data_IF_272551031696
#
_entry.id   IF_272551031696
#
_cell.length_a   1.000
_cell.length_b   1.000
_cell.length_c   1.000
_cell.angle_alpha   90.00
_cell.angle_beta   90.00
_cell.angle_gamma   90.00
#
_symmetry.space_group_name_H-M   'P 1'
#
loop_
_entity.id
_entity.type
_entity.pdbx_description
1 polymer ?
#
# COMPACT_ATOMS: atom_id res chain seq x y z
N UNK A 1 -12.52 -0.86 38.21
CA UNK A 1 -13.07 0.29 37.35
C UNK A 1 -12.58 -0.07 36.28
N UNK A 2 -13.96 0.75 35.86
CA UNK A 2 -14.15 0.21 33.98
C UNK A 2 -13.34 0.98 33.17
N UNK A 3 -12.60 -0.36 32.22
CA UNK A 3 -11.63 0.49 31.31
C UNK A 3 -12.51 0.78 29.80
N UNK A 4 -12.74 2.12 29.75
CA UNK A 4 -13.74 2.40 28.70
C UNK A 4 -12.59 2.40 27.61
N UNK A 5 -13.03 1.25 26.62
CA UNK A 5 -12.38 1.17 24.84
C UNK A 5 -13.00 2.26 24.68
N UNK A 6 -12.26 3.08 24.33
CA UNK A 6 -12.14 4.25 23.05
C UNK A 6 -12.27 3.59 21.80
N UNK A 7 -13.49 3.16 21.54
CA UNK A 7 -13.49 2.04 20.24
C UNK A 7 -13.33 3.92 19.00
N UNK A 8 -12.29 4.38 18.56
CA UNK A 8 -12.07 4.89 17.28
C UNK A 8 -12.77 4.83 16.33
N UNK A 9 -13.71 5.28 15.99
CA UNK A 9 -14.90 4.93 14.37
C UNK A 9 -13.67 5.57 13.38
N UNK A 10 -12.60 4.77 12.89
CA UNK A 10 -11.78 4.76 12.11
C UNK A 10 -11.89 5.55 10.48
N UNK A 11 -13.23 4.59 10.15
CA UNK A 11 -13.77 4.59 9.04
C UNK A 11 -14.12 6.39 8.32
N UNK A 12 -14.53 7.29 8.90
CA UNK A 12 -14.57 8.74 8.85
C UNK A 12 -13.60 9.36 8.76
N UNK A 13 -12.62 9.60 9.41
CA UNK A 13 -10.87 10.05 9.26
C UNK A 13 -10.19 9.62 8.01
N UNK A 14 -10.20 7.89 7.92
CA UNK A 14 -9.72 7.02 6.20
C UNK A 14 -10.63 8.19 5.44
N UNK A 15 -11.32 8.12 4.96
CA UNK A 15 -12.33 8.60 3.72
C UNK A 15 -11.72 10.05 3.57
N UNK A 16 -11.78 11.04 4.62
CA UNK A 16 -11.24 12.39 4.25
C UNK A 16 -9.75 12.64 4.17
N UNK A 17 -9.10 11.41 4.37
CA UNK A 17 -7.49 11.71 4.65
C UNK A 17 -7.59 11.37 3.45
N UNK A 18 -7.90 9.95 2.66
CA UNK A 18 -7.76 9.75 1.06
C UNK A 18 -8.38 11.18 0.26
N UNK A 19 -9.40 11.59 0.51
CA UNK A 19 -9.76 12.63 -0.28
C UNK A 19 -8.97 13.80 -0.73
N UNK A 20 -8.31 14.57 0.53
CA UNK A 20 -7.70 14.92 0.69
C UNK A 20 -6.52 14.80 -0.05
N UNK A 21 -5.40 13.66 -0.10
CA UNK A 21 -4.14 13.04 -0.62
C UNK A 21 -4.47 13.07 -2.17
N UNK A 22 -6.19 12.95 -2.98
CA UNK A 22 -6.37 12.56 -4.30
C UNK A 22 -6.45 13.82 -4.81
N UNK A 23 -6.43 14.88 -4.02
CA UNK A 23 -7.01 16.19 -4.31
C UNK A 23 -5.71 17.02 -4.58
N UNK A 24 -4.87 17.11 -3.60
CA UNK A 24 -3.36 16.92 -3.57
C UNK A 24 -2.64 16.53 -4.77
N UNK A 25 -2.94 15.39 -5.24
CA UNK A 25 -1.58 14.80 -6.55
C UNK A 25 -2.55 15.37 -7.67
N UNK A 26 -3.74 15.58 -7.51
CA UNK A 26 -4.23 15.96 -9.04
C UNK A 26 -3.47 17.41 -9.27
N UNK A 27 -3.90 18.17 -7.67
CA UNK A 27 -3.57 19.33 -8.43
C UNK A 27 -2.20 19.49 -8.02
N UNK A 28 -1.21 19.01 -8.17
CA UNK A 28 0.42 19.07 -8.56
C UNK A 28 0.30 18.30 -9.72
N UNK A 29 -0.83 17.30 -10.13
CA UNK A 29 -0.07 16.93 -11.31
C UNK A 29 -0.44 18.11 -12.24
N UNK A 30 -1.93 19.21 -11.90
CA UNK A 30 -1.95 20.15 -12.89
C UNK A 30 -1.06 21.22 -13.22
N UNK A 31 -0.44 21.53 -11.82
CA UNK A 31 0.80 22.50 -11.71
C UNK A 31 2.15 22.04 -12.81
N UNK A 32 2.31 20.77 -12.83
CA UNK A 32 3.46 19.52 -13.43
C UNK A 32 3.21 20.88 -14.88
N UNK A 33 2.13 20.53 -15.72
CA UNK A 33 1.59 20.87 -17.01
C UNK A 33 1.75 22.14 -16.95
N UNK A 34 1.14 23.19 -16.26
CA UNK A 34 1.66 24.52 -16.28
C UNK A 34 2.44 25.38 -15.18
N UNK A 35 4.05 25.64 -16.08
CA UNK A 35 4.68 25.91 -14.99
C UNK A 35 4.66 27.16 -14.32
N UNK A 36 4.35 28.03 -15.41
CA UNK A 36 3.95 29.58 -14.80
C UNK A 36 2.72 30.29 -14.26
N UNK A 37 1.99 28.89 -13.54
CA UNK A 37 1.04 28.80 -12.79
C UNK A 37 2.02 28.60 -11.75
N UNK A 38 2.76 26.98 -11.40
CA UNK A 38 3.64 27.03 -10.37
C UNK A 38 4.68 28.10 -9.99
N UNK A 39 5.05 28.67 -11.19
CA UNK A 39 6.09 29.56 -10.75
C UNK A 39 5.15 30.80 -9.90
N UNK A 40 3.88 31.00 -10.03
CA UNK A 40 3.03 31.95 -9.80
C UNK A 40 2.56 32.31 -8.01
N UNK A 41 2.19 30.80 -8.01
CA UNK A 41 1.62 30.39 -6.72
C UNK A 41 3.00 29.91 -6.19
N UNK A 42 4.40 29.58 -6.33
CA UNK A 42 5.45 29.36 -5.28
C UNK A 42 6.63 29.66 -5.96
N UNK A 43 6.82 30.99 -6.29
CA UNK A 43 8.11 31.90 -6.86
C UNK A 43 9.40 31.10 -6.46
N UNK A 44 10.25 30.37 -6.73
CA UNK A 44 11.40 30.07 -6.71
C UNK A 44 12.83 30.84 -6.78
N UNK A 45 13.39 31.55 -6.34
CA UNK A 45 14.38 31.82 -6.29
C UNK A 45 15.73 31.22 -6.54
N UNK A 46 15.49 29.65 -6.70
CA UNK A 46 16.90 28.95 -6.13
C UNK A 46 16.67 28.70 -8.22
N UNK A 47 18.04 28.02 -8.51
CA UNK A 47 17.61 27.61 -10.27
C UNK A 47 17.79 25.69 -10.00
N UNK A 48 17.75 25.51 -8.76
CA UNK A 48 17.82 23.44 -8.75
C UNK A 48 16.82 23.71 -7.67
N UNK A 49 15.46 23.95 -7.68
CA UNK A 49 14.51 23.87 -6.70
C UNK A 49 13.72 22.38 -7.17
N UNK A 50 13.54 21.50 -5.98
CA UNK A 50 12.77 20.23 -6.12
C UNK A 50 12.29 20.62 -4.63
N UNK A 51 10.62 20.28 -5.67
CA UNK A 51 9.30 20.24 -5.20
C UNK A 51 8.60 19.06 -5.38
N UNK A 52 7.22 18.85 -4.65
CA UNK A 52 6.43 17.50 -5.09
C UNK A 52 5.86 17.97 -6.38
N UNK A 53 5.57 19.04 -7.29
CA UNK A 53 5.34 19.02 -8.30
C UNK A 53 6.40 18.34 -9.19
N UNK A 54 7.70 19.24 -9.34
CA UNK A 54 9.13 18.79 -10.04
C UNK A 54 9.14 17.21 -9.94
N UNK A 55 9.21 16.30 -8.51
CA UNK A 55 9.34 15.04 -8.66
C UNK A 55 8.20 14.46 -9.26
N UNK A 56 7.01 14.99 -9.13
CA UNK A 56 6.03 14.18 -10.49
C UNK A 56 6.46 14.27 -11.54
N UNK A 57 6.76 15.41 -12.23
CA UNK A 57 7.10 16.07 -13.46
C UNK A 57 8.40 14.79 -13.97
N UNK A 58 9.54 15.08 -13.17
CA UNK A 58 10.67 14.28 -13.43
C UNK A 58 10.32 12.94 -13.32
N UNK A 59 9.42 12.32 -12.39
CA UNK A 59 9.22 10.85 -12.23
C UNK A 59 10.38 10.29 -11.46
N UNK A 60 11.23 11.07 -10.82
CA UNK A 60 12.08 10.61 -10.18
C UNK A 60 11.56 10.86 -8.51
N UNK A 61 11.21 9.80 -8.06
CA UNK A 61 11.05 9.49 -6.69
C UNK A 61 12.46 8.37 -6.57
N UNK A 62 13.12 9.27 -6.01
CA UNK A 62 14.53 8.68 -5.10
C UNK A 62 13.57 8.14 -4.50
N UNK A 63 13.77 6.31 -4.34
CA UNK A 63 13.36 5.43 -3.44
C UNK A 63 14.19 5.55 -2.19
N UNK A 64 13.68 6.48 -1.48
CA UNK A 64 14.24 6.83 0.01
C UNK A 64 13.91 5.23 0.61
N UNK A 65 14.27 4.39 1.57
CA UNK A 65 14.33 3.26 2.26
C UNK A 65 13.53 4.07 3.38
N UNK A 66 11.75 3.56 3.34
CA UNK A 66 11.07 3.81 4.09
C UNK A 66 11.93 3.22 5.24
N UNK A 67 11.70 4.67 6.25
CA UNK A 67 12.18 4.35 7.48
C UNK A 67 11.41 3.03 7.97
N UNK A 68 11.46 2.15 8.60
CA UNK A 68 10.74 0.82 8.76
C UNK A 68 9.60 1.61 9.80
N UNK A 69 8.71 0.94 9.61
CA UNK A 69 7.36 1.94 10.71
C UNK A 69 7.35 0.61 11.67
N UNK A 70 7.74 0.56 12.47
CA UNK A 70 8.11 -0.10 13.89
C UNK A 70 6.74 0.22 14.60
N UNK A 71 5.67 -0.34 13.99
CA UNK A 71 4.63 -0.67 15.13
C UNK A 71 4.82 -1.29 15.61
N UNK A 72 5.43 -1.87 16.63
CA UNK A 72 5.74 -2.37 18.45
C UNK A 72 4.36 -3.47 18.02
N UNK A 73 4.32 -4.63 17.95
CA UNK A 73 3.16 -5.85 17.80
C UNK A 73 2.70 -5.37 19.45
N UNK A 74 1.06 -5.06 19.35
CA UNK A 74 0.30 -4.65 20.64
C UNK A 74 0.73 -6.35 20.83
N UNK A 75 1.35 -6.70 22.20
CA UNK A 75 1.40 -8.11 22.91
C UNK A 75 -0.33 -8.11 23.03
N UNK A 76 -1.12 -8.73 21.75
CA UNK A 76 -2.50 -9.75 22.15
C UNK A 76 -1.77 -11.06 23.18
N UNK A 77 -2.30 -10.89 23.96
CA UNK A 77 -2.15 -12.48 24.66
C UNK A 77 -2.84 -13.06 23.91
N UNK A 78 -2.83 -13.89 22.87
CA UNK A 78 -3.43 -15.16 21.88
C UNK A 78 -3.26 -16.40 22.73
N UNK A 79 -3.65 -16.15 23.70
CA UNK A 79 -4.23 -17.82 24.28
C UNK A 79 -5.56 -18.17 23.68
N UNK A 80 -5.04 -18.45 21.82
CA UNK A 80 -5.87 -19.74 21.80
C UNK A 80 -5.46 -20.80 21.88
N UNK A 81 -6.30 -21.87 22.52
CA UNK A 81 -6.28 -23.05 23.02
C UNK A 81 -5.78 -23.89 21.17
N UNK A 82 -4.36 -24.17 20.99
CA UNK A 82 -4.20 -24.65 18.88
C UNK A 82 -5.52 -26.16 19.50
N UNK A 83 -6.10 -26.00 18.64
CA UNK A 83 -6.96 -27.98 18.60
C UNK A 83 -5.70 -28.36 17.93
N UNK A 84 -5.78 -29.67 18.71
CA UNK A 84 -5.02 -31.03 18.33
C UNK A 84 -5.80 -31.26 16.50
N UNK A 85 -4.40 -30.94 15.43
CA UNK A 85 -4.79 -31.42 14.51
C UNK A 85 -4.61 -32.45 14.06
N UNK A 86 -5.57 -33.46 13.57
CA UNK A 86 -5.61 -35.04 13.21
C UNK A 86 -5.26 -34.86 11.98
N UNK A 87 -4.07 -35.61 11.19
CA UNK A 87 -3.81 -35.57 10.02
C UNK A 87 -4.72 -36.74 9.52
N UNK A 88 -5.86 -36.03 9.26
CA UNK A 88 -6.60 -37.01 8.20
C UNK A 88 -6.04 -36.75 6.98
N UNK A 89 -5.73 -38.13 5.86
CA UNK A 89 -5.14 -38.44 5.17
C UNK A 89 -6.10 -38.46 4.04
N UNK A 90 -6.67 -37.00 4.17
CA UNK A 90 -7.67 -37.13 2.57
C UNK A 90 -7.30 -37.20 1.30
N UNK A 91 -8.06 -38.19 0.82
CA UNK A 91 -7.24 -38.53 -0.84
C UNK A 91 -6.80 -37.81 -1.69
N UNK A 92 -6.07 -37.56 -2.65
CA UNK A 92 -5.78 -36.26 -3.31
C UNK A 92 -6.53 -36.49 -4.30
N UNK A 93 -7.27 -35.13 -4.66
CA UNK A 93 -8.62 -34.88 -5.23
C UNK A 93 -7.42 -34.75 -6.99
N UNK A 94 -6.52 -34.24 -6.57
CA UNK A 94 -5.45 -34.20 -7.75
C UNK A 94 -4.99 -35.75 -8.65
N UNK A 95 -5.27 -36.08 -8.14
CA UNK A 95 -4.95 -38.04 -8.33
C UNK A 95 -6.17 -38.71 -9.37
N UNK A 96 -7.23 -38.19 -9.17
CA UNK A 96 -8.66 -38.60 -9.92
C UNK A 96 -8.81 -37.71 -10.93
N UNK A 97 -8.46 -36.26 -11.12
CA UNK A 97 -8.73 -35.44 -11.64
C UNK A 97 -7.34 -34.88 -13.15
N UNK A 98 -6.12 -35.87 -12.93
CA UNK A 98 -5.35 -36.26 -14.13
C UNK A 98 -4.78 -35.08 -14.47
N UNK A 99 -5.07 -33.83 -13.95
CA UNK A 99 -4.38 -32.56 -14.33
C UNK A 99 -3.18 -32.44 -14.43
N UNK A 100 -1.85 -33.60 -14.38
CA UNK A 100 -1.12 -33.29 -14.98
C UNK A 100 -0.25 -34.44 -15.65
N UNK A 101 -1.68 -34.88 -16.98
CA UNK A 101 -1.12 -36.22 -18.21
C UNK A 101 -0.92 -34.91 -19.12
N UNK A 102 -0.75 -33.84 -18.97
CA UNK A 102 -0.12 -33.45 -20.36
C UNK A 102 0.82 -33.15 -20.69
N UNK A 103 1.49 -34.11 -21.51
CA UNK A 103 2.58 -34.50 -22.20
C UNK A 103 3.22 -33.45 -22.88
N UNK A 104 4.49 -33.38 -23.01
CA UNK A 104 5.26 -32.35 -23.54
C UNK A 104 4.99 -31.61 -25.14
N UNK A 105 4.31 -30.83 -25.67
CA UNK A 105 4.27 -30.41 -26.94
C UNK A 105 5.33 -31.26 -28.05
N UNK A 106 5.36 -31.82 -28.69
CA UNK A 106 5.84 -32.40 -29.92
C UNK A 106 6.94 -31.62 -30.59
N UNK A 107 8.18 -31.75 -30.19
CA UNK A 107 9.30 -30.53 -31.39
C UNK A 107 8.47 -30.27 -32.38
N UNK A 108 8.39 -29.23 -33.18
CA UNK A 108 9.00 -29.03 -34.60
C UNK A 108 9.74 -28.24 -34.79
#
# INVERSE_FOLDING_TARGET
MPCRALRIRSGWFAGTTVLFLAAAIVLMLGLSVAPNLHERLHPTSAPLHECAVTLIASGSCHHTPAAPLMIAPATAVQFSKIPALNPIWVESPFLGARIFEHAPPAHS
#
